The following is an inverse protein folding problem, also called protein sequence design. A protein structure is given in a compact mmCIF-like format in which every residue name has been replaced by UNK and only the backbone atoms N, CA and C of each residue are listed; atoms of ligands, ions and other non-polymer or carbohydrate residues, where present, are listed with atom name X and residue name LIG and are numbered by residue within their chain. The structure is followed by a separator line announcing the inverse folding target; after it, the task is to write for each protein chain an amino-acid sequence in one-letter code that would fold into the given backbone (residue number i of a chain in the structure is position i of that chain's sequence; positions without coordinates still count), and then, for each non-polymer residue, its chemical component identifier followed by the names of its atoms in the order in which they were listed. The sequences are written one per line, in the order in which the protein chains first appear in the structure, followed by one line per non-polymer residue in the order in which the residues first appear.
data_IF_197771824145
#
_entry.id   IF_197771824145
#
_cell.length_a   1.000
_cell.length_b   1.000
_cell.length_c   1.000
_cell.angle_alpha   90.00
_cell.angle_beta   90.00
_cell.angle_gamma   90.00
#
_symmetry.space_group_name_H-M   'P 1'
#
loop_
_entity.id
_entity.type
_entity.pdbx_description
1 polymer ?
#
# COMPACT_ATOMS: atom_id res chain seq x y z
N UNK A 1 -14.01 41.73 11.16
CA UNK A 1 -15.20 40.87 11.99
C UNK A 1 -14.94 39.46 11.85
N UNK A 2 -14.27 38.84 13.39
CA UNK A 2 -13.95 37.20 12.88
C UNK A 2 -15.22 36.26 13.30
N UNK A 3 -15.34 35.30 12.54
CA UNK A 3 -16.10 34.30 12.68
C UNK A 3 -15.95 33.40 13.45
N UNK A 4 -16.53 32.80 14.61
CA UNK A 4 -16.31 32.21 15.64
C UNK A 4 -17.18 31.09 14.97
N UNK A 5 -16.44 29.82 15.22
CA UNK A 5 -16.75 28.40 15.05
C UNK A 5 -16.05 27.90 14.02
N UNK A 6 -14.87 26.88 14.29
CA UNK A 6 -14.10 25.52 13.53
C UNK A 6 -13.33 25.47 14.92
N UNK A 7 -14.02 24.43 15.59
CA UNK A 7 -12.85 23.42 16.15
C UNK A 7 -11.74 23.46 15.65
N UNK A 8 -10.62 23.65 16.70
CA UNK A 8 -9.69 23.54 15.98
C UNK A 8 -9.61 22.06 15.21
N UNK A 9 -8.76 21.84 14.12
CA UNK A 9 -8.57 20.38 12.68
C UNK A 9 -8.02 19.46 14.45
N UNK A 10 -8.81 18.41 14.58
CA UNK A 10 -8.10 16.97 15.00
C UNK A 10 -6.96 16.95 14.53
N UNK A 11 -5.58 17.39 15.77
CA UNK A 11 -4.44 16.90 16.01
C UNK A 11 -4.06 15.86 15.37
N UNK A 12 -3.29 15.37 13.96
CA UNK A 12 -2.93 14.68 13.40
C UNK A 12 -2.06 13.35 14.60
N UNK A 13 -2.64 12.64 15.16
CA UNK A 13 -2.12 11.37 16.11
C UNK A 13 -1.20 10.77 15.20
N UNK A 14 0.11 10.61 14.71
CA UNK A 14 0.82 10.13 14.60
C UNK A 14 1.83 8.68 15.19
N UNK A 15 1.46 8.43 16.57
CA UNK A 15 1.71 7.52 17.18
C UNK A 15 0.93 5.99 17.17
N UNK A 16 0.05 6.16 16.36
CA UNK A 16 -1.31 5.04 16.13
C UNK A 16 -1.32 4.66 14.82
N UNK A 17 -1.03 5.29 13.77
CA UNK A 17 -1.55 5.13 12.74
C UNK A 17 -0.59 4.44 11.46
N UNK A 18 0.56 4.86 12.02
CA UNK A 18 1.73 4.45 10.63
C UNK A 18 2.83 3.25 11.13
N UNK A 19 2.22 1.65 10.51
CA UNK A 19 2.70 0.93 9.64
C UNK A 19 4.23 0.32 10.23
N UNK A 20 4.21 -1.21 10.30
CA UNK A 20 5.28 -1.95 10.44
C UNK A 20 5.38 -2.88 8.73
N UNK A 21 5.64 -1.94 8.39
CA UNK A 21 6.37 -2.68 6.83
C UNK A 21 7.22 -3.53 6.78
N UNK A 22 6.69 -4.89 6.41
CA UNK A 22 7.37 -6.01 6.25
C UNK A 22 8.26 -6.88 7.45
N UNK A 23 7.86 -6.03 8.05
CA UNK A 23 8.75 -6.65 9.70
C UNK A 23 8.35 -7.96 10.33
N UNK A 24 7.29 -8.24 10.19
CA UNK A 24 6.25 -9.45 11.09
C UNK A 24 5.46 -10.02 9.83
N UNK A 25 5.59 -11.41 9.42
CA UNK A 25 4.73 -12.18 8.64
C UNK A 25 3.65 -12.69 10.30
N UNK A 26 4.11 -12.54 11.18
CA UNK A 26 3.15 -13.32 12.27
C UNK A 26 2.42 -12.50 12.82
N UNK A 27 0.97 -12.20 13.37
CA UNK A 27 -0.03 -11.65 13.90
C UNK A 27 0.53 -10.90 15.48
N UNK A 28 0.84 -11.87 16.03
CA UNK A 28 1.56 -11.63 17.52
C UNK A 28 2.86 -10.63 17.28
N UNK A 29 3.69 -10.58 16.77
CA UNK A 29 4.33 -9.77 16.62
C UNK A 29 3.65 -7.88 16.36
N UNK A 30 3.03 -8.56 14.84
CA UNK A 30 2.45 -7.25 14.17
C UNK A 30 1.27 -6.66 15.14
N UNK A 31 1.20 -7.40 16.30
CA UNK A 31 -0.19 -6.72 17.14
C UNK A 31 0.82 -5.97 18.68
N UNK A 32 1.87 -6.75 18.91
CA UNK A 32 2.60 -6.54 19.89
C UNK A 32 3.60 -4.61 19.49
N UNK A 33 3.99 -5.49 18.50
CA UNK A 33 4.84 -4.13 17.59
C UNK A 33 3.58 -2.65 17.44
N UNK A 34 2.57 -2.82 17.82
CA UNK A 34 1.45 -1.56 17.51
C UNK A 34 1.37 -0.69 18.61
N UNK A 35 1.81 -1.72 19.74
CA UNK A 35 0.93 -1.00 21.00
C UNK A 35 2.35 0.24 21.49
N UNK A 36 1.52 1.23 22.28
CA UNK A 36 1.85 2.69 22.08
C UNK A 36 3.58 2.44 22.95
N UNK A 37 3.75 1.89 23.90
CA UNK A 37 5.04 1.93 24.89
C UNK A 37 5.79 0.98 23.89
N UNK A 38 6.07 0.77 22.84
CA UNK A 38 7.07 0.42 21.81
C UNK A 38 7.77 1.64 21.31
N UNK A 39 7.36 2.28 20.90
CA UNK A 39 7.39 3.38 19.95
C UNK A 39 8.59 4.12 20.60
N UNK A 40 10.08 3.95 20.41
CA UNK A 40 11.24 3.92 20.87
C UNK A 40 10.88 5.88 19.63
N UNK A 41 10.83 7.05 20.84
CA UNK A 41 11.51 8.26 19.90
C UNK A 41 13.02 7.81 20.14
N UNK A 42 13.69 7.85 18.50
CA UNK A 42 15.10 7.83 18.14
C UNK A 42 15.30 9.27 18.42
N UNK A 43 15.51 9.54 19.41
CA UNK A 43 15.97 11.16 20.08
C UNK A 43 17.31 11.06 21.25
N UNK A 44 18.54 10.81 20.87
CA UNK A 44 19.50 10.95 21.48
C UNK A 44 19.71 12.42 22.18
N UNK A 45 19.49 12.26 23.76
CA UNK A 45 19.22 13.09 24.60
C UNK A 45 20.56 13.93 24.89
N UNK A 46 20.99 14.96 24.12
CA UNK A 46 21.79 16.03 24.06
C UNK A 46 21.25 16.61 25.33
N UNK A 47 21.62 17.41 26.47
CA UNK A 47 21.73 17.87 27.30
C UNK A 47 21.49 19.81 27.41
N UNK A 48 20.38 19.83 27.67
CA UNK A 48 20.20 21.23 29.30
C UNK A 48 18.98 22.06 28.88
N UNK A 49 18.36 22.35 30.47
CA UNK A 49 17.81 23.08 30.72
C UNK A 49 17.08 24.05 30.11
N UNK A 50 15.32 23.93 30.80
CA UNK A 50 14.29 24.66 30.58
C UNK A 50 13.00 24.23 30.47
N UNK A 51 12.55 24.41 31.86
CA UNK A 51 11.07 23.63 32.61
C UNK A 51 9.94 24.18 31.12
N UNK A 52 8.92 23.14 30.71
CA UNK A 52 7.71 23.36 31.02
C UNK A 52 7.27 22.28 31.29
N UNK A 53 5.92 22.88 32.15
CA UNK A 53 4.86 21.73 32.87
C UNK A 53 4.43 21.51 32.09
N UNK A 54 3.94 19.53 32.06
CA UNK A 54 3.75 18.93 31.32
C UNK A 54 1.84 19.42 32.52
N UNK A 55 0.99 19.96 31.87
CA UNK A 55 -0.39 19.79 32.56
C UNK A 55 -0.81 18.68 31.71
N UNK A 56 -1.03 17.51 32.20
CA UNK A 56 -1.55 15.89 31.88
C UNK A 56 -3.01 16.70 31.75
N UNK A 57 -3.31 16.42 30.66
CA UNK A 57 -4.96 16.47 30.75
C UNK A 57 -5.31 14.83 30.12
N UNK A 58 -6.28 14.37 31.00
CA UNK A 58 -6.24 12.89 31.12
C UNK A 58 -7.21 12.56 30.10
N UNK A 59 -7.02 12.16 28.93
CA UNK A 59 -7.72 11.66 28.15
C UNK A 59 -8.13 9.92 28.15
N UNK A 60 -8.69 9.98 29.19
CA UNK A 60 -8.89 8.30 29.53
C UNK A 60 -10.18 7.63 28.66
N UNK A 61 -9.56 7.79 27.36
CA UNK A 61 -10.77 7.09 26.55
C UNK A 61 -10.15 5.62 26.52
N UNK A 62 -10.25 4.46 26.93
CA UNK A 62 -10.43 3.46 26.55
C UNK A 62 -10.55 2.46 25.45
N UNK A 63 -10.14 2.98 24.45
CA UNK A 63 -10.61 1.99 23.16
C UNK A 63 -8.94 1.82 22.64
N UNK A 64 -8.96 0.41 22.59
CA UNK A 64 -7.74 0.06 22.18
C UNK A 64 -7.48 0.57 20.71
N UNK A 65 -6.48 0.88 20.66
CA UNK A 65 -6.66 0.95 18.83
C UNK A 65 -6.35 0.06 17.90
N UNK A 66 -7.19 -0.15 16.89
CA UNK A 66 -7.29 -1.48 15.98
C UNK A 66 -5.96 -1.61 15.23
N UNK A 67 -4.86 -2.42 15.52
CA UNK A 67 -3.93 -2.19 14.70
C UNK A 67 -4.10 -2.75 13.55
N UNK A 68 -3.23 -1.95 12.36
CA UNK A 68 -3.68 -2.18 10.40
C UNK A 68 -2.14 -2.81 10.72
N UNK A 69 -2.19 -3.68 9.85
CA UNK A 69 -1.10 -4.79 9.15
C UNK A 69 -1.32 -4.40 7.60
N UNK A 70 -0.20 -4.69 7.24
CA UNK A 70 0.02 -4.48 5.33
C UNK A 70 0.81 -5.18 5.32
N UNK A 71 0.32 -6.30 4.32
CA UNK A 71 1.24 -7.27 3.51
C UNK A 71 1.75 -6.98 2.76
N UNK A 72 2.77 -6.30 2.12
CA UNK A 72 4.00 -6.13 1.09
C UNK A 72 4.17 -7.51 -0.20
N UNK A 73 4.43 -7.23 -1.04
CA UNK A 73 4.77 -8.46 -1.66
C UNK A 73 6.53 -8.74 -1.41
N UNK A 74 6.79 -10.01 -1.91
CA UNK A 74 7.78 -10.94 -1.58
C UNK A 74 8.22 -11.50 -0.15
N UNK A 75 6.76 -11.68 0.37
CA UNK A 75 6.87 -12.52 1.38
C UNK A 75 6.06 -13.86 1.22
N UNK A 76 5.43 -14.83 2.56
CA UNK A 76 4.82 -16.50 2.21
C UNK A 76 3.50 -16.14 1.87
N UNK A 77 3.02 -14.71 2.50
CA UNK A 77 1.61 -14.98 1.96
C UNK A 77 1.32 -14.46 1.12
N UNK A 78 2.21 -12.91 0.30
CA UNK A 78 1.98 -12.61 -0.89
C UNK A 78 3.35 -12.69 -1.64
N UNK A 79 3.68 -13.80 -2.26
CA UNK A 79 5.00 -14.02 -2.79
C UNK A 79 5.27 -12.85 -4.05
N UNK A 80 4.37 -13.01 -5.18
CA UNK A 80 4.27 -12.47 -6.28
C UNK A 80 4.27 -11.19 -6.45
N UNK A 81 4.60 -10.49 -7.00
CA UNK A 81 4.91 -8.77 -8.01
C UNK A 81 3.43 -8.77 -8.10
N UNK A 82 2.27 -7.63 -7.52
CA UNK A 82 1.14 -7.78 -8.01
C UNK A 82 -0.22 -8.70 -7.98
N UNK A 83 0.17 -10.02 -7.81
CA UNK A 83 -0.57 -10.91 -7.73
C UNK A 83 -0.92 -12.26 -6.61
N UNK A 84 -1.64 -11.63 -5.78
CA UNK A 84 -2.14 -12.19 -4.38
C UNK A 84 -3.50 -12.73 -4.40
N UNK A 85 -2.69 -13.82 -5.44
CA UNK A 85 -4.03 -15.03 -5.71
C UNK A 85 -3.84 -16.48 -5.77
N UNK A 86 -2.36 -16.79 -5.60
CA UNK A 86 -1.80 -18.06 -5.23
C UNK A 86 -1.43 -18.89 -4.03
N UNK A 87 -1.36 -17.63 -3.05
CA UNK A 87 -0.84 -18.45 -1.61
C UNK A 87 -2.47 -18.37 -0.95
N UNK A 88 -3.65 -18.63 -1.20
CA UNK A 88 -5.10 -18.34 -0.70
C UNK A 88 -5.25 -18.51 0.47
N UNK A 89 -4.88 -20.08 1.07
CA UNK A 89 -5.37 -20.67 1.96
C UNK A 89 -4.52 -20.20 3.52
N UNK A 90 -3.37 -19.83 3.01
CA UNK A 90 -2.53 -19.31 4.35
C UNK A 90 -2.84 -17.88 4.34
N UNK A 91 -3.04 -16.99 3.85
CA UNK A 91 -3.38 -16.12 3.19
C UNK A 91 -5.08 -15.46 4.30
N UNK A 92 -5.60 -16.42 3.94
CA UNK A 92 -7.05 -15.95 4.99
C UNK A 92 -7.18 -16.83 5.97
N UNK A 93 -6.30 -17.52 6.33
CA UNK A 93 -6.43 -18.14 7.95
C UNK A 93 -5.38 -16.69 8.39
N UNK A 94 -4.42 -16.39 8.17
CA UNK A 94 -3.98 -14.95 8.50
C UNK A 94 -4.66 -14.09 8.66
N UNK A 95 -5.78 -13.87 7.71
CA UNK A 95 -6.32 -11.97 7.71
C UNK A 95 -7.61 -12.77 9.08
N UNK A 96 -7.99 -13.64 8.89
CA UNK A 96 -8.93 -14.77 10.04
C UNK A 96 -8.11 -14.58 11.70
N UNK A 97 -7.08 -14.80 11.53
CA UNK A 97 -6.41 -14.01 13.06
C UNK A 97 -5.83 -13.35 13.19
N UNK A 98 -5.83 -12.27 12.36
CA UNK A 98 -5.52 -11.11 12.77
C UNK A 98 -6.89 -9.92 12.80
N UNK A 99 -7.97 -10.55 12.39
CA UNK A 99 -9.43 -10.13 13.40
C UNK A 99 -9.34 -10.36 14.11
N UNK A 100 -9.77 -12.39 14.55
CA UNK A 100 -9.23 -11.98 16.15
C UNK A 100 -8.67 -11.80 16.95
N UNK A 101 -7.35 -11.06 16.78
CA UNK A 101 -6.77 -10.55 17.46
C UNK A 101 -6.91 -8.96 17.80
N UNK A 102 -8.52 -8.67 16.62
CA UNK A 102 -8.73 -7.44 16.74
C UNK A 102 -8.36 -6.46 15.62
N UNK A 103 -7.12 -6.37 14.90
CA UNK A 103 -6.21 -6.04 14.08
C UNK A 103 -7.43 -6.19 12.49
N UNK A 104 -6.26 -5.02 11.00
CA UNK A 104 -6.95 -5.22 10.20
C UNK A 104 -6.14 -4.91 9.27
N UNK A 105 -6.19 -6.16 7.85
CA UNK A 105 -5.40 -6.34 6.95
C UNK A 105 -5.41 -5.54 5.68
N UNK A 106 -4.39 -5.23 4.91
CA UNK A 106 -4.17 -4.38 3.97
C UNK A 106 -3.28 -5.31 3.07
N UNK A 107 -3.60 -5.61 1.71
CA UNK A 107 -2.84 -6.20 1.14
C UNK A 107 -2.14 -5.52 -0.07
N UNK A 108 -1.01 -5.46 -0.36
CA UNK A 108 -0.55 -4.28 -1.79
C UNK A 108 -0.98 -5.50 -3.05
N UNK A 109 -1.15 -4.17 -3.67
CA UNK A 109 -1.79 -4.83 -4.85
C UNK A 109 -2.49 -3.51 -5.90
N UNK A 110 -1.34 -2.98 -6.71
CA UNK A 110 -1.16 -2.06 -7.90
C UNK A 110 -1.67 -2.78 -9.27
N UNK A 111 -1.92 -1.73 -10.00
CA UNK A 111 -2.52 -2.50 -11.36
C UNK A 111 -1.16 -1.86 -12.18
N UNK A 112 -0.16 -1.92 -11.79
CA UNK A 112 1.11 -0.89 -12.59
C UNK A 112 1.74 -2.15 -13.58
N UNK A 113 1.58 -3.36 -12.62
CA UNK A 113 2.88 -4.55 -13.31
C UNK A 113 2.01 -5.57 -13.14
N UNK A 114 2.24 -7.46 -13.43
CA UNK A 114 1.91 -8.27 -13.45
C UNK A 114 3.01 -9.09 -13.53
N UNK A 115 2.81 -9.89 -12.11
CA UNK A 115 3.93 -10.84 -12.29
C UNK A 115 3.81 -12.14 -13.16
N UNK A 116 5.08 -12.34 -13.50
CA UNK A 116 5.18 -13.18 -14.53
C UNK A 116 4.63 -15.30 -13.80
N UNK A 117 4.38 -14.89 -12.57
CA UNK A 117 3.93 -16.12 -12.21
C UNK A 117 2.02 -16.01 -12.45
N UNK A 118 1.82 -14.94 -13.02
CA UNK A 118 0.17 -14.56 -12.96
C UNK A 118 -0.59 -16.19 -14.19
N UNK A 119 -1.39 -16.74 -13.73
CA UNK A 119 -1.85 -18.19 -14.42
C UNK A 119 -2.50 -17.28 -15.95
N UNK A 120 -3.20 -16.24 -16.44
CA UNK A 120 -3.39 -15.98 -17.68
C UNK A 120 -2.52 -14.96 -19.02
N UNK A 121 -1.06 -14.95 -18.07
CA UNK A 121 0.28 -14.31 -18.71
C UNK A 121 0.00 -14.58 -20.18
N UNK A 122 -0.02 -15.78 -20.38
CA UNK A 122 -0.06 -15.88 -21.83
C UNK A 122 -1.02 -15.68 -22.97
N UNK A 123 -2.29 -15.70 -22.03
CA UNK A 123 -3.83 -15.24 -22.39
C UNK A 123 -3.84 -13.67 -23.16
N UNK A 124 -3.02 -13.34 -21.51
CA UNK A 124 -3.17 -11.62 -21.66
C UNK A 124 -1.68 -11.44 -23.04
N UNK A 125 -0.53 -11.88 -22.96
CA UNK A 125 0.37 -12.07 -24.04
C UNK A 125 -0.24 -11.84 -25.80
N UNK A 126 -1.32 -12.94 -25.63
CA UNK A 126 -2.07 -13.09 -26.89
C UNK A 126 -2.86 -11.89 -27.41
N UNK A 127 -3.02 -11.24 -26.33
CA UNK A 127 -4.04 -9.65 -26.72
C UNK A 127 -2.88 -8.62 -27.31
N UNK A 128 -1.46 -9.00 -27.62
CA UNK A 128 -0.84 -8.17 -28.57
C UNK A 128 -0.72 -6.63 -28.09
N UNK A 129 -0.37 -6.60 -27.33
CA UNK A 129 -0.31 -5.10 -26.52
C UNK A 129 -1.43 -4.05 -25.58
N UNK A 130 -2.43 -5.10 -25.92
CA UNK A 130 -3.74 -4.35 -24.97
C UNK A 130 -3.47 -4.52 -23.66
N UNK A 131 -2.96 -5.31 -23.08
CA UNK A 131 -2.65 -5.72 -21.44
C UNK A 131 -1.21 -5.56 -21.16
N UNK A 132 -0.43 -5.94 -21.75
CA UNK A 132 0.92 -5.90 -22.23
C UNK A 132 1.80 -4.72 -22.45
N UNK A 133 2.34 -3.85 -22.04
CA UNK A 133 3.09 -2.91 -22.74
C UNK A 133 4.11 -3.45 -23.64
N UNK A 134 4.02 -2.96 -24.81
CA UNK A 134 5.12 -2.97 -25.50
C UNK A 134 6.04 -2.35 -25.89
N UNK A 135 7.19 -2.85 -26.24
CA UNK A 135 8.71 -2.51 -26.07
C UNK A 135 8.84 -3.00 -27.57
N UNK A 136 9.72 -2.02 -28.00
CA UNK A 136 10.51 -2.33 -29.34
C UNK A 136 12.03 -2.23 -29.41
N UNK A 137 12.55 -2.14 -28.02
CA UNK A 137 13.68 -2.59 -27.27
C UNK A 137 13.92 -3.73 -27.49
N UNK A 138 15.37 -4.15 -27.73
CA UNK A 138 15.97 -4.85 -27.01
C UNK A 138 15.41 -5.87 -25.54
N UNK A 139 15.63 -7.19 -25.92
CA UNK A 139 14.44 -7.63 -24.31
C UNK A 139 15.45 -7.63 -23.20
N UNK A 140 14.72 -6.54 -22.12
CA UNK A 140 15.41 -6.43 -20.97
C UNK A 140 14.55 -6.84 -19.74
N UNK A 141 15.27 -6.37 -18.49
CA UNK A 141 14.71 -7.20 -17.12
C UNK A 141 15.20 -8.45 -16.55
N UNK A 142 14.77 -9.23 -16.14
CA UNK A 142 15.31 -10.70 -15.66
C UNK A 142 15.55 -11.63 -16.66
N UNK A 143 16.34 -12.73 -16.62
CA UNK A 143 16.65 -13.41 -17.83
C UNK A 143 15.17 -14.34 -17.68
N UNK A 144 14.47 -15.28 -17.17
CA UNK A 144 13.24 -15.40 -17.37
C UNK A 144 12.31 -14.67 -18.49
N UNK A 145 11.73 -13.50 -18.43
CA UNK A 145 11.09 -12.61 -19.80
C UNK A 145 12.04 -12.44 -20.69
N UNK A 146 13.30 -12.80 -21.02
CA UNK A 146 14.25 -12.93 -22.23
C UNK A 146 14.14 -13.96 -22.91
N UNK A 147 13.66 -14.97 -21.96
CA UNK A 147 13.95 -16.52 -22.67
C UNK A 147 12.57 -16.76 -22.81
N UNK A 148 11.18 -16.61 -22.06
CA UNK A 148 10.19 -17.28 -22.46
C UNK A 148 9.46 -15.90 -23.03
N UNK A 149 9.40 -14.40 -22.55
CA UNK A 149 8.60 -13.48 -23.63
C UNK A 149 9.43 -12.93 -24.40
N UNK A 150 10.57 -12.83 -24.55
CA UNK A 150 11.78 -12.50 -25.31
C UNK A 150 11.66 -11.06 -26.36
N UNK A 151 10.35 -10.79 -26.58
CA UNK A 151 9.99 -9.43 -27.05
C UNK A 151 8.63 -9.01 -27.06
N UNK A 152 8.52 -7.63 -27.29
CA UNK A 152 7.48 -7.06 -26.89
C UNK A 152 6.40 -7.01 -25.41
N UNK A 153 7.07 -6.88 -24.87
CA UNK A 153 7.18 -6.58 -23.21
C UNK A 153 7.79 -5.34 -23.07
N UNK A 154 7.55 -4.44 -22.02
CA UNK A 154 9.16 -3.65 -21.30
C UNK A 154 8.51 -4.28 -19.73
N UNK A 155 9.92 -4.72 -19.51
CA UNK A 155 9.96 -5.30 -18.28
C UNK A 155 9.63 -4.12 -17.05
N UNK A 156 9.78 -4.54 -15.96
CA UNK A 156 9.14 -4.17 -14.36
C UNK A 156 10.33 -4.60 -13.69
N UNK A 157 9.80 -4.41 -12.11
CA UNK A 157 10.29 -4.97 -11.46
C UNK A 157 10.38 -6.14 -11.32
N UNK A 158 11.55 -7.06 -9.81
CA UNK A 158 11.48 -8.19 -9.84
C UNK A 158 12.24 -8.64 -8.34
N UNK A 159 10.94 -9.30 -7.75
CA UNK A 159 11.48 -10.02 -6.55
C UNK A 159 12.40 -11.07 -6.29
N UNK A 160 13.44 -11.34 -5.70
CA UNK A 160 13.72 -12.42 -5.01
C UNK A 160 12.76 -13.32 -3.98
N UNK A 161 12.42 -14.45 -4.36
CA UNK A 161 11.25 -15.20 -3.60
C UNK A 161 12.30 -15.85 -2.19
N UNK A 162 11.47 -16.18 -1.04
CA UNK A 162 11.97 -16.90 -0.40
C UNK A 162 13.05 -18.54 -0.50
N UNK A 163 12.40 -18.97 -1.69
CA UNK A 163 12.88 -20.02 -2.27
C UNK A 163 14.41 -19.64 -2.99
N UNK A 164 14.58 -18.44 -3.30
CA UNK A 164 15.75 -18.05 -3.92
C UNK A 164 15.84 -17.83 -5.40
N UNK A 165 14.17 -18.19 -6.22
CA UNK A 165 13.87 -18.19 -7.56
C UNK A 165 13.20 -16.55 -7.34
N UNK A 166 13.71 -16.27 -8.92
CA UNK A 166 13.01 -14.73 -8.75
C UNK A 166 11.60 -15.11 -9.40
N UNK A 167 10.76 -13.65 -9.17
CA UNK A 167 9.19 -13.47 -9.63
C UNK A 167 9.71 -12.14 -10.14
N UNK A 168 9.58 -12.38 -11.66
CA UNK A 168 9.89 -10.91 -12.42
C UNK A 168 8.58 -10.12 -12.87
N UNK A 169 8.79 -9.20 -13.28
CA UNK A 169 7.42 -8.74 -13.54
C UNK A 169 7.61 -7.68 -15.22
N UNK A 170 6.35 -7.75 -15.74
CA UNK A 170 6.08 -6.85 -16.54
C UNK A 170 5.04 -5.72 -16.33
N UNK A 171 5.14 -4.58 -16.98
CA UNK A 171 4.33 -3.27 -17.27
C UNK A 171 3.48 -3.64 -17.61
N UNK A 172 1.94 -3.09 -16.99
CA UNK A 172 0.70 -3.27 -17.54
C UNK A 172 0.13 -1.72 -18.16
N UNK A 173 -0.40 -1.23 -18.86
CA UNK A 173 -1.10 -0.39 -19.20
C UNK A 173 -2.29 -0.13 -18.00
N UNK A 174 -1.83 0.66 -17.13
CA UNK A 174 -2.88 1.15 -16.09
C UNK A 174 -3.84 2.32 -17.69
N UNK A 175 -4.99 2.36 -17.08
CA UNK A 175 -6.59 3.00 -17.75
C UNK A 175 -6.79 2.13 -19.27
N UNK A 176 -6.77 1.20 -19.19
CA UNK A 176 -7.41 1.03 -20.95
C UNK A 176 -8.50 0.53 -20.97
N UNK A 177 -9.52 0.41 -19.40
CA UNK A 177 -10.96 0.02 -19.44
C UNK A 177 -10.61 -1.40 -19.26
N UNK A 178 -10.53 -1.88 -19.72
CA UNK A 178 -10.25 -3.75 -20.25
C UNK A 178 -9.72 -4.02 -18.96
N UNK A 179 -8.59 -3.70 -18.44
CA UNK A 179 -7.79 -4.08 -17.74
C UNK A 179 -7.88 -3.88 -15.92
N UNK A 180 -8.23 -2.14 -16.13
CA UNK A 180 -8.81 -1.59 -14.29
C UNK A 180 -9.95 -2.00 -14.41
N UNK A 181 -11.03 -2.99 -15.41
CA UNK A 181 -12.22 -3.79 -14.87
C UNK A 181 -11.24 -5.14 -14.28
N UNK A 182 -10.58 -5.57 -14.91
CA UNK A 182 -9.98 -7.03 -14.52
C UNK A 182 -8.93 -6.84 -12.54
N UNK A 183 -8.61 -5.45 -12.53
CA UNK A 183 -8.16 -5.31 -11.38
C UNK A 183 -9.13 -4.96 -10.66
N UNK A 184 -9.85 -4.43 -10.76
CA UNK A 184 -10.93 -4.14 -9.80
C UNK A 184 -11.75 -5.13 -9.01
N UNK A 185 -12.49 -5.81 -10.38
CA UNK A 185 -13.27 -7.15 -10.03
C UNK A 185 -11.98 -7.98 -9.08
N UNK A 186 -10.43 -8.16 -9.46
CA UNK A 186 -9.86 -8.93 -8.54
C UNK A 186 -9.58 -8.44 -6.98
N UNK A 187 -9.63 -6.98 -6.76
CA UNK A 187 -10.01 -6.60 -5.37
C UNK A 187 -11.30 -6.93 -4.92
N UNK A 188 -12.13 -6.93 -5.81
CA UNK A 188 -13.37 -7.15 -4.95
C UNK A 188 -13.65 -8.85 -4.85
N UNK A 189 -12.94 -9.88 -5.20
CA UNK A 189 -13.00 -10.84 -5.48
C UNK A 189 -11.92 -11.33 -4.48
N UNK A 190 -10.73 -10.09 -3.50
CA UNK A 190 -9.95 -10.40 -2.45
C UNK A 190 -11.00 -10.08 -1.04
N UNK A 191 -11.84 -9.25 -1.42
CA UNK A 191 -12.62 -8.74 -0.52
C UNK A 191 -13.86 -9.43 -0.17
N UNK A 192 -14.03 -10.75 -1.09
CA UNK A 192 -15.15 -11.31 -0.94
C UNK A 192 -14.89 -12.62 -0.34
N UNK A 193 -13.45 -13.60 -0.90
CA UNK A 193 -13.36 -14.38 -0.82
C UNK A 193 -11.96 -14.26 0.88
N UNK A 194 -11.31 -13.16 0.65
CA UNK A 194 -10.17 -13.34 2.00
C UNK A 194 -10.52 -12.47 2.77
N UNK A 195 -11.50 -11.44 3.21
CA UNK A 195 -12.03 -11.08 4.18
C UNK A 195 -11.03 -9.50 4.05
N UNK A 196 -10.31 -9.16 3.77
CA UNK A 196 -9.83 -7.80 3.71
C UNK A 196 -10.14 -6.54 3.89
N UNK A 197 -9.21 -5.68 4.70
CA UNK A 197 -9.61 -4.82 5.39
C UNK A 197 -9.34 -3.39 4.63
N UNK A 198 -8.56 -3.80 3.50
CA UNK A 198 -7.65 -2.37 2.69
C UNK A 198 -6.69 -3.13 1.33
N UNK A 199 -6.71 -1.94 0.62
CA UNK A 199 -5.48 -2.11 -0.19
C UNK A 199 -4.25 -1.22 -0.28
N UNK A 200 -3.32 -1.57 0.32
CA UNK A 200 -2.02 -0.76 -0.40
C UNK A 200 -1.34 -0.64 -1.77
N UNK A 201 -1.65 0.83 -2.22
CA UNK A 201 -1.50 0.87 -3.60
C UNK A 201 -0.09 1.68 -3.80
N UNK A 202 0.99 0.84 -4.29
CA UNK A 202 2.07 1.03 -4.56
C UNK A 202 2.30 1.59 -5.79
N UNK A 203 2.85 2.80 -5.42
CA UNK A 203 3.75 3.49 -6.60
C UNK A 203 2.88 3.37 -7.91
N UNK A 204 1.90 4.10 -8.78
CA UNK A 204 1.60 4.17 -10.28
C UNK A 204 0.51 5.02 -10.67
N UNK A 205 0.34 5.28 -11.90
CA UNK A 205 -0.51 5.95 -12.62
C UNK A 205 -1.77 5.23 -12.18
N UNK A 206 -2.77 6.17 -11.02
CA UNK A 206 -3.50 5.93 -11.10
C UNK A 206 -4.63 7.42 -11.84
N UNK A 207 -6.07 7.28 -12.36
CA UNK A 207 -6.70 7.91 -12.58
C UNK A 207 -7.68 8.00 -11.76
N UNK A 208 -8.31 9.16 -11.40
CA UNK A 208 -9.86 9.58 -10.50
C UNK A 208 -10.94 8.79 -11.39
N UNK A 209 -10.70 8.38 -12.70
CA UNK A 209 -12.00 7.46 -13.11
C UNK A 209 -11.73 6.28 -12.53
N UNK A 210 -11.23 5.00 -12.35
CA UNK A 210 -10.49 4.50 -11.75
C UNK A 210 -11.24 3.57 -10.29
N UNK A 211 -10.12 4.81 -9.29
CA UNK A 211 -10.28 4.84 -7.86
C UNK A 211 -12.26 5.55 -7.95
N UNK A 212 -12.73 5.82 -8.67
CA UNK A 212 -14.15 6.58 -7.99
C UNK A 212 -14.72 5.19 -8.44
N UNK A 213 -14.53 4.17 -9.52
CA UNK A 213 -15.38 3.01 -9.60
C UNK A 213 -14.95 1.95 -8.89
N UNK A 214 -13.64 1.48 -8.49
CA UNK A 214 -13.23 1.10 -7.62
C UNK A 214 -14.24 0.80 -6.18
N UNK A 215 -14.25 2.49 -5.59
CA UNK A 215 -15.16 2.85 -4.33
C UNK A 215 -16.67 2.92 -4.72
N UNK A 216 -17.21 2.77 -5.90
CA UNK A 216 -18.26 2.62 -6.01
C UNK A 216 -18.75 0.85 -5.95
N UNK A 217 -18.38 0.31 -6.72
CA UNK A 217 -17.88 -1.07 -6.62
C UNK A 217 -17.68 -1.98 -5.07
N UNK A 218 -16.82 -1.12 -4.12
CA UNK A 218 -16.57 -1.78 -3.26
C UNK A 218 -18.35 -1.27 -1.82
N UNK A 219 -18.66 0.02 -2.44
CA UNK A 219 -19.48 -0.06 -1.09
C UNK A 219 -20.75 -0.72 -1.27
N UNK A 220 -21.37 -2.07 -1.88
CA UNK A 220 -21.88 -2.88 -1.47
C UNK A 220 -21.78 -4.18 -1.33
N UNK A 221 -20.28 -4.10 -0.93
CA UNK A 221 -19.42 -5.25 -0.31
C UNK A 221 -19.12 -4.77 1.46
N UNK A 222 -18.95 -3.50 1.30
CA UNK A 222 -18.35 -2.86 2.29
C UNK A 222 -18.72 -1.95 3.93
N UNK A 223 -20.31 -1.21 2.99
CA UNK A 223 -21.02 -0.54 4.10
C UNK A 223 -21.71 -1.17 5.34
N UNK A 224 -21.83 -2.31 5.21
CA UNK A 224 -21.98 -3.01 6.38
C UNK A 224 -20.84 -3.54 7.82
N UNK A 225 -19.87 -3.14 7.33
CA UNK A 225 -18.79 -3.41 7.89
C UNK A 225 -18.63 -2.10 9.05
N UNK A 226 -17.86 -2.70 10.37
CA UNK A 226 -17.75 -1.60 11.29
C UNK A 226 -17.19 -0.53 11.17
N UNK A 227 -15.62 -1.09 10.06
CA UNK A 227 -15.03 -0.27 10.19
C UNK A 227 -14.88 -0.18 8.00
N UNK A 228 -14.40 0.82 7.93
CA UNK A 228 -14.21 1.21 6.22
C UNK A 228 -13.10 0.55 5.81
N UNK A 229 -13.63 0.28 4.57
CA UNK A 229 -12.01 -0.36 3.55
C UNK A 229 -11.52 0.92 2.95
N UNK A 230 -10.14 0.02 3.73
CA UNK A 230 -9.05 1.61 3.38
C UNK A 230 -8.49 1.26 1.89
N UNK A 231 -8.57 2.53 1.45
CA UNK A 231 -7.10 2.50 0.02
C UNK A 231 -6.34 3.63 0.31
N UNK A 232 -4.88 2.67 0.77
CA UNK A 232 -3.87 3.95 0.93
C UNK A 232 -2.65 4.08 -0.19
N UNK A 233 -2.12 5.34 -0.12
CA UNK A 233 -1.30 5.24 -1.80
C UNK A 233 -0.27 5.58 -0.77
N UNK A 234 0.87 4.48 -1.64
CA UNK A 234 2.57 4.84 -1.13
C UNK A 234 2.78 5.28 -2.41
N UNK A 235 4.22 6.50 -2.47
CA UNK A 235 4.92 6.81 -3.55
C UNK A 235 5.79 6.90 -2.84
N UNK A 236 7.24 7.02 -4.13
CA UNK A 236 8.57 7.54 -3.14
C UNK A 236 8.84 8.97 -3.56
N UNK A 237 9.46 9.45 -2.74
CA UNK A 237 10.05 11.15 -2.86
C UNK A 237 10.52 11.68 -4.10
N UNK A 238 10.48 10.62 -5.31
CA UNK A 238 11.53 11.19 -6.53
C UNK A 238 10.55 12.77 -6.80
N UNK A 239 10.67 13.25 -6.70
CA UNK A 239 10.27 14.56 -6.87
C UNK A 239 9.32 14.99 -6.56
N UNK A 240 8.54 16.09 -6.09
CA UNK A 240 7.36 15.98 -5.45
C UNK A 240 6.10 14.46 -4.96
N UNK A 241 6.13 14.46 -3.78
CA UNK A 241 5.74 13.11 -3.82
C UNK A 241 4.06 13.14 -3.93
N UNK A 242 3.27 14.07 -3.92
CA UNK A 242 2.00 14.76 -3.77
C UNK A 242 1.85 15.06 -4.90
N UNK A 243 1.88 15.63 -5.92
CA UNK A 243 1.77 16.42 -7.04
C UNK A 243 1.30 15.52 -8.28
N UNK A 244 1.74 14.67 -8.17
CA UNK A 244 1.04 13.05 -9.44
C UNK A 244 -0.40 13.05 -9.17
N UNK A 245 -1.08 12.58 -7.84
CA UNK A 245 -1.58 12.18 -7.23
C UNK A 245 -2.72 13.00 -6.60
N UNK A 246 -2.71 14.66 -6.10
CA UNK A 246 -3.58 15.23 -5.98
C UNK A 246 -4.68 15.09 -6.75
N UNK A 247 -5.31 14.62 -7.86
CA UNK A 247 -6.40 14.09 -8.15
C UNK A 247 -7.59 12.94 -8.09
N UNK A 248 -6.58 12.48 -7.00
CA UNK A 248 -6.73 10.71 -6.42
C UNK A 248 -7.46 11.22 -4.51
N UNK A 249 -6.61 11.99 -3.95
CA UNK A 249 -6.84 12.41 -2.76
C UNK A 249 -8.41 12.02 -2.30
N UNK A 250 -9.58 12.56 -2.84
CA UNK A 250 -10.57 12.07 -2.76
C UNK A 250 -11.12 11.00 -2.66
N UNK A 251 -10.38 9.77 -2.96
CA UNK A 251 -10.97 8.48 -3.28
C UNK A 251 -9.64 7.86 -2.54
N UNK A 252 -8.60 7.85 -1.45
CA UNK A 252 -8.10 7.85 -0.53
C UNK A 252 -8.41 7.47 0.50
N UNK A 253 -7.84 7.56 1.63
CA UNK A 253 -8.02 7.07 2.96
C UNK A 253 -7.16 7.44 4.17
N UNK A 254 -5.54 6.88 3.35
CA UNK A 254 -4.24 7.41 3.63
C UNK A 254 -3.34 7.31 2.68
N UNK A 255 -2.03 8.53 3.19
CA UNK A 255 -0.90 8.42 1.57
C UNK A 255 0.51 7.92 2.71
N UNK A 256 1.18 7.82 2.42
CA UNK A 256 2.60 6.98 2.70
C UNK A 256 3.38 7.44 1.96
N UNK A 257 4.27 8.86 1.64
CA UNK A 257 4.94 9.26 0.74
C UNK A 257 6.92 8.91 1.81
N UNK A 258 7.40 8.36 1.29
CA UNK A 258 8.63 8.10 2.46
C UNK A 258 9.82 7.59 1.33
N UNK A 259 9.63 6.32 0.49
CA UNK A 259 10.23 5.83 -0.04
C UNK A 259 11.29 6.33 -0.45
N UNK A 260 12.88 6.49 -0.43
CA UNK A 260 13.92 7.03 -1.23
C UNK A 260 13.66 8.73 -1.01
N UNK A 261 13.42 9.18 0.19
CA UNK A 261 13.22 10.44 0.84
C UNK A 261 14.41 10.44 1.72
N UNK A 262 15.32 11.58 0.90
CA UNK A 262 16.79 12.25 1.40
C UNK A 262 16.60 12.57 2.79
N UNK A 263 16.09 12.51 4.25
CA UNK A 263 15.32 13.25 5.17
C UNK A 263 16.50 14.20 5.66
N UNK A 264 17.94 13.40 5.55
CA UNK A 264 18.77 14.26 6.35
C UNK A 264 19.71 15.36 5.78
N UNK A 265 18.93 15.58 4.36
CA UNK A 265 19.42 16.76 3.35
C UNK A 265 18.66 18.03 3.37
N UNK A 266 17.05 18.27 3.75
CA UNK A 266 16.21 18.92 3.68
C UNK A 266 16.11 20.13 4.34
N UNK A 267 16.10 21.03 4.05
CA UNK A 267 15.77 22.42 4.43
C UNK A 267 14.67 22.45 5.09
N UNK A 268 14.52 23.03 6.61
CA UNK A 268 12.98 23.36 6.68
C UNK A 268 11.74 23.99 5.78
N UNK A 269 12.29 24.59 4.78
CA UNK A 269 11.12 25.24 3.67
C UNK A 269 10.81 23.78 2.33
N UNK A 270 11.98 22.63 2.28
CA UNK A 270 11.80 21.71 1.65
C UNK A 270 10.81 20.83 2.51
N UNK A 271 11.12 20.67 3.74
CA UNK A 271 10.50 19.62 4.87
C UNK A 271 8.41 20.18 4.66
N UNK A 272 8.62 21.69 4.13
CA UNK A 272 7.34 22.00 4.56
C UNK A 272 6.45 21.89 3.05
N UNK A 273 7.44 22.02 2.03
CA UNK A 273 6.92 22.19 0.46
C UNK A 273 6.78 20.88 -0.17
N UNK A 274 7.73 19.13 0.06
CA UNK A 274 7.82 18.64 -0.94
C UNK A 274 7.86 17.08 0.04
N UNK A 275 7.98 17.73 1.53
CA UNK A 275 7.49 16.20 2.43
C UNK A 275 6.16 16.45 2.94
N UNK A 276 5.98 17.30 3.57
CA UNK A 276 4.47 17.27 4.76
C UNK A 276 2.93 17.42 4.14
#
# INVERSE_FOLDING_TARGET
TPVRGAGAPPIADFGTRYFHMQRYVSVPEAVQATQPSNVRYGGQRGGDGGGAVARGDDVTGGGSVKPWIILHQGNQLIPYINYPFLELEPLRQYVADAHRAGAKVKLYYTVRELSTSAVELWALRALRGEVIIRSTAKAAGHTWLREHLRSNYTAAWHEVLASGEVDAAVQTPAFTGRWDNYWIEGILWLVRNLDIDGIYLDGAPYERSILRRLRAALEPLTAHRAAPFLLDLHASCYGNPHLPYVELYPYLDSIWFGEQCEYAGYSPDEWLAEVS
#
